data_IF_666380257811
#
_entry.id   IF_666380257811
#
_cell.length_a   1.000
_cell.length_b   1.000
_cell.length_c   1.000
_cell.angle_alpha   90.00
_cell.angle_beta   90.00
_cell.angle_gamma   90.00
#
_symmetry.space_group_name_H-M   'P 1'
#
loop_
_entity.id
_entity.type
_entity.pdbx_description
1 polymer ?
#
# COMPACT_ATOMS: atom_id res chain seq x y z
N UNK A 1 -22.92 12.23 17.93
CA UNK A 1 -21.70 12.12 18.83
C UNK A 1 -21.56 10.80 19.68
N UNK A 2 -22.74 10.83 20.02
CA UNK A 2 -23.52 9.68 20.94
C UNK A 2 -23.40 8.39 20.18
N UNK A 3 -23.88 8.39 18.92
CA UNK A 3 -23.91 7.23 18.51
C UNK A 3 -22.49 6.28 18.04
N UNK A 4 -21.63 7.54 17.88
CA UNK A 4 -20.26 7.40 17.52
C UNK A 4 -19.60 6.69 18.96
N UNK A 5 -19.70 7.18 19.61
CA UNK A 5 -19.39 6.44 21.06
C UNK A 5 -19.67 5.41 21.75
N UNK A 6 -21.15 5.09 21.54
CA UNK A 6 -22.06 3.88 21.94
C UNK A 6 -21.07 2.45 21.10
N UNK A 7 -20.69 2.65 19.30
CA UNK A 7 -20.13 1.89 18.23
C UNK A 7 -19.26 1.57 18.60
N UNK A 8 -18.04 2.42 19.36
CA UNK A 8 -16.86 2.18 19.82
C UNK A 8 -16.69 1.23 21.26
N UNK A 9 -17.76 1.81 21.97
CA UNK A 9 -17.62 0.31 22.79
C UNK A 9 -18.60 -1.05 22.34
N UNK A 10 -18.87 -1.42 21.04
CA UNK A 10 -19.40 -2.42 20.44
C UNK A 10 -18.39 -3.12 20.25
N UNK A 11 -18.65 -4.52 20.00
CA UNK A 11 -17.51 -5.66 19.03
C UNK A 11 -16.76 -5.27 17.76
N UNK A 12 -15.65 -5.44 17.78
CA UNK A 12 -15.18 -5.05 16.64
C UNK A 12 -15.35 -6.09 15.39
N UNK A 13 -15.64 -6.14 14.13
CA UNK A 13 -15.91 -6.58 13.13
C UNK A 13 -14.56 -7.31 12.60
N UNK A 14 -14.68 -8.70 12.18
CA UNK A 14 -13.79 -9.11 11.90
C UNK A 14 -14.00 -9.39 10.94
N UNK A 15 -12.87 -9.14 9.82
CA UNK A 15 -12.85 -9.02 7.88
C UNK A 15 -11.71 -10.22 7.77
N UNK A 16 -12.05 -10.83 6.29
CA UNK A 16 -10.83 -11.45 5.75
C UNK A 16 -10.63 -10.74 4.12
N UNK A 17 -9.54 -10.90 2.89
CA UNK A 17 -10.05 -11.02 1.63
C UNK A 17 -9.11 -11.57 1.19
N UNK A 18 -9.83 -12.53 0.09
CA UNK A 18 -8.80 -13.27 -0.67
C UNK A 18 -8.09 -13.27 -1.53
N UNK A 19 -7.19 -14.30 -1.83
CA UNK A 19 -6.14 -14.10 -2.70
C UNK A 19 -6.87 -15.20 -3.87
N UNK A 20 -7.28 -14.43 -4.88
CA UNK A 20 -8.15 -15.08 -5.73
C UNK A 20 -7.06 -16.02 -6.82
N UNK A 21 -6.01 -15.29 -7.05
CA UNK A 21 -4.44 -16.30 -7.68
C UNK A 21 -4.29 -17.46 -6.99
N UNK A 22 -4.69 -17.70 -5.92
CA UNK A 22 -4.49 -18.61 -4.44
C UNK A 22 -5.85 -19.15 -4.17
N UNK A 23 -7.01 -18.88 -4.13
CA UNK A 23 -7.87 -19.28 -3.71
C UNK A 23 -9.46 -18.36 -4.81
N UNK A 24 -9.60 -19.31 -5.42
CA UNK A 24 -10.85 -18.38 -6.60
C UNK A 24 -12.26 -18.26 -5.35
N UNK A 25 -12.97 -17.26 -5.81
CA UNK A 25 -13.88 -16.90 -4.91
C UNK A 25 -15.06 -17.92 -4.30
N UNK A 26 -15.15 -18.82 -5.84
CA UNK A 26 -15.78 -20.12 -5.22
C UNK A 26 -15.84 -21.19 -4.29
N UNK A 27 -14.23 -20.95 -4.15
CA UNK A 27 -14.01 -21.36 -2.90
C UNK A 27 -14.17 -21.27 -1.15
N UNK A 28 -14.89 -20.29 -1.34
CA UNK A 28 -15.29 -19.19 0.10
C UNK A 28 -16.47 -19.80 1.01
N UNK A 29 -16.97 -20.75 0.44
CA UNK A 29 -17.77 -21.90 0.95
C UNK A 29 -16.70 -23.02 1.72
N UNK A 30 -15.41 -22.77 2.22
CA UNK A 30 -14.56 -23.53 2.98
C UNK A 30 -15.12 -23.03 3.99
N UNK A 31 -15.24 -21.34 4.36
CA UNK A 31 -15.08 -20.63 5.39
C UNK A 31 -16.05 -20.51 6.29
N UNK A 32 -17.30 -21.70 6.62
CA UNK A 32 -18.52 -21.77 6.95
C UNK A 32 -18.58 -20.53 8.36
N UNK A 33 -18.04 -19.56 7.96
CA UNK A 33 -18.16 -18.65 9.56
C UNK A 33 -18.08 -16.58 8.43
N UNK A 34 -18.85 -17.22 7.45
CA UNK A 34 -19.08 -15.57 6.65
C UNK A 34 -20.60 -15.06 7.22
N UNK A 35 -20.43 -14.14 8.12
CA UNK A 35 -21.50 -12.93 7.68
C UNK A 35 -21.65 -11.96 6.85
N UNK A 36 -21.24 -12.12 5.29
CA UNK A 36 -21.39 -11.17 4.25
C UNK A 36 -20.19 -10.28 3.93
N UNK A 37 -20.46 -10.45 2.39
CA UNK A 37 -19.26 -9.44 1.66
C UNK A 37 -18.95 -7.99 2.40
N UNK A 38 -17.86 -7.67 2.05
CA UNK A 38 -17.65 -6.25 2.29
C UNK A 38 -18.24 -5.35 0.91
N UNK A 39 -18.68 -4.58 0.77
CA UNK A 39 -19.80 -3.68 -0.22
C UNK A 39 -18.35 -3.15 -0.88
N UNK A 40 -18.09 -2.64 -0.78
CA UNK A 40 -16.52 -1.82 -1.34
C UNK A 40 -15.38 -2.68 -2.02
N UNK A 41 -15.95 -4.35 -1.56
CA UNK A 41 -14.41 -4.85 -2.04
C UNK A 41 -14.53 -5.81 -2.50
N UNK A 42 -14.51 -6.71 -3.76
CA UNK A 42 -14.56 -7.98 -4.45
C UNK A 42 -14.36 -9.45 -4.15
N UNK A 43 -13.53 -9.22 -3.29
CA UNK A 43 -12.76 -10.00 -2.26
C UNK A 43 -12.64 -10.17 -0.99
N UNK A 44 -13.28 -8.93 -0.09
CA UNK A 44 -13.57 -8.71 1.10
C UNK A 44 -14.75 -9.53 1.76
N UNK A 45 -14.63 -10.20 3.19
CA UNK A 45 -15.90 -10.75 3.51
C UNK A 45 -15.83 -10.55 4.81
N UNK A 46 -16.74 -10.42 5.60
CA UNK A 46 -17.16 -10.27 7.29
C UNK A 46 -17.21 -12.02 7.81
N UNK A 47 -16.42 -12.18 8.68
CA UNK A 47 -16.59 -12.88 9.75
C UNK A 47 -17.65 -13.16 10.73
N UNK A 48 -18.21 -14.17 10.94
CA UNK A 48 -19.12 -14.35 12.90
C UNK A 48 -17.93 -14.51 13.88
N UNK A 49 -17.33 -14.40 13.69
CA UNK A 49 -16.19 -14.48 15.07
C UNK A 49 -15.03 -14.13 14.35
N UNK A 50 -14.06 -14.08 15.17
CA UNK A 50 -12.32 -13.81 15.35
C UNK A 50 -11.95 -15.18 15.18
N UNK A 51 -10.96 -15.70 14.29
CA UNK A 51 -10.58 -17.13 14.31
C UNK A 51 -9.48 -16.98 14.49
N UNK A 52 -8.42 -18.17 15.07
CA UNK A 52 -7.47 -18.06 15.35
C UNK A 52 -6.08 -18.60 14.32
N UNK A 53 -6.32 -17.17 13.75
CA UNK A 53 -5.48 -17.43 12.41
C UNK A 53 -3.50 -18.17 12.19
N UNK A 54 -3.33 -17.80 12.94
CA UNK A 54 -1.97 -18.59 13.25
C UNK A 54 -1.97 -20.56 13.22
N UNK A 55 -3.16 -20.40 13.38
CA UNK A 55 -3.10 -22.61 13.08
C UNK A 55 -4.02 -22.88 11.83
N UNK A 56 -4.15 -21.73 11.14
CA UNK A 56 -4.88 -22.10 9.75
C UNK A 56 -3.85 -21.89 8.56
N UNK A 57 -3.79 -22.92 7.86
CA UNK A 57 -2.81 -23.00 6.83
C UNK A 57 -2.78 -22.54 5.50
N UNK A 58 -4.27 -21.83 5.51
CA UNK A 58 -4.48 -21.05 4.27
C UNK A 58 -3.78 -20.09 4.27
N UNK A 59 -4.26 -19.57 5.86
CA UNK A 59 -3.25 -17.86 6.31
C UNK A 59 -1.94 -17.94 5.77
N UNK A 60 -1.41 -18.98 6.32
CA UNK A 60 -0.14 -19.24 6.34
C UNK A 60 1.02 -19.24 4.56
N UNK A 61 -0.12 -20.16 3.79
CA UNK A 61 -0.08 -19.90 2.27
C UNK A 61 -0.20 -18.87 1.57
N UNK A 62 -1.12 -17.55 2.27
CA UNK A 62 -1.58 -16.42 1.73
C UNK A 62 -2.56 -16.48 0.92
N UNK A 63 -3.39 -17.27 1.03
CA UNK A 63 -4.58 -17.52 0.53
C UNK A 63 -5.76 -16.22 0.41
N UNK A 64 -5.53 -16.16 2.14
CA UNK A 64 -6.23 -14.85 2.64
C UNK A 64 -5.06 -13.79 3.27
N UNK A 65 -6.01 -12.35 3.35
CA UNK A 65 -5.34 -11.51 3.84
C UNK A 65 -6.21 -11.71 5.01
N UNK A 66 -6.25 -11.05 6.62
CA UNK A 66 -6.78 -10.26 7.58
C UNK A 66 -6.66 -9.04 7.57
N UNK A 67 -7.85 -8.05 6.96
CA UNK A 67 -7.56 -6.82 6.64
C UNK A 67 -8.91 -6.60 7.18
N UNK A 68 -8.99 -5.20 7.99
CA UNK A 68 -10.16 -4.45 8.40
C UNK A 68 -10.60 -3.71 6.87
N UNK A 69 -12.10 -4.11 7.54
CA UNK A 69 -12.91 -3.65 5.84
C UNK A 69 -13.14 -2.66 5.55
N UNK A 70 -13.10 -1.33 6.52
CA UNK A 70 -13.45 0.18 5.92
C UNK A 70 -11.94 0.17 4.96
N UNK A 71 -10.50 -0.24 5.15
CA UNK A 71 -9.67 0.06 4.42
C UNK A 71 -9.42 -0.50 3.55
N UNK A 72 -10.24 -1.74 2.52
CA UNK A 72 -10.74 -2.00 1.76
C UNK A 72 -11.07 -0.98 0.57
N UNK A 73 -11.75 -0.04 0.82
CA UNK A 73 -12.22 1.30 -0.13
C UNK A 73 -11.10 1.22 -0.70
N UNK A 74 -9.78 1.53 -0.49
CA UNK A 74 -8.40 0.89 -1.53
C UNK A 74 -9.05 0.88 -2.85
N UNK A 75 -9.08 -0.30 -2.85
CA UNK A 75 -9.96 -1.05 -4.30
C UNK A 75 -10.95 -0.19 -5.46
N UNK A 76 -11.93 0.49 -4.63
CA UNK A 76 -12.39 1.66 -5.54
C UNK A 76 -11.96 2.87 -6.17
N UNK A 77 -10.78 3.10 -5.36
CA UNK A 77 -10.01 4.61 -5.87
C UNK A 77 -9.20 3.62 -7.08
N UNK A 78 -8.50 2.89 -6.57
CA UNK A 78 -7.59 2.09 -7.83
C UNK A 78 -8.61 0.97 -9.07
N UNK A 79 -9.50 1.06 -9.01
CA UNK A 79 -10.40 0.23 -10.02
C UNK A 79 -10.66 1.25 -11.03
N UNK A 80 -11.29 2.80 -10.39
CA UNK A 80 -12.01 3.72 -11.11
C UNK A 80 -10.56 4.49 -11.91
N UNK A 81 -9.57 4.51 -11.16
CA UNK A 81 -8.58 5.49 -12.02
C UNK A 81 -6.95 5.30 -12.74
N UNK A 82 -7.17 3.59 -12.12
CA UNK A 82 -5.89 2.63 -13.18
C UNK A 82 -6.53 2.07 -13.99
N UNK A 83 -6.74 2.56 -15.34
CA UNK A 83 -7.07 1.39 -16.32
C UNK A 83 -6.06 0.56 -16.36
N UNK A 84 -6.28 -0.07 -17.73
CA UNK A 84 -5.73 -1.32 -18.18
C UNK A 84 -4.33 -1.26 -18.07
N UNK A 85 -3.39 0.14 -18.13
CA UNK A 85 -1.94 0.13 -18.84
C UNK A 85 -1.25 -0.31 -17.40
N UNK A 86 -0.24 -1.37 -17.88
CA UNK A 86 0.84 -1.16 -16.45
C UNK A 86 1.30 0.21 -15.84
N UNK A 87 1.23 0.16 -14.11
CA UNK A 87 1.96 1.30 -13.82
C UNK A 87 2.70 1.40 -12.91
N UNK A 88 3.83 1.65 -12.59
CA UNK A 88 4.60 1.99 -11.05
C UNK A 88 3.72 2.82 -10.08
N UNK A 89 3.38 1.90 -9.20
CA UNK A 89 2.78 2.26 -7.55
C UNK A 89 3.78 2.08 -6.68
N UNK A 90 3.93 3.34 -5.86
CA UNK A 90 4.07 3.38 -4.57
C UNK A 90 3.39 3.18 -3.35
N UNK A 91 3.38 2.36 -2.64
CA UNK A 91 2.89 2.24 -1.26
C UNK A 91 3.55 2.96 -0.14
N UNK A 92 3.83 4.12 0.42
CA UNK A 92 4.86 4.91 1.05
C UNK A 92 4.92 4.42 2.89
N UNK A 93 4.02 4.07 3.51
CA UNK A 93 3.39 3.70 4.63
C UNK A 93 3.33 2.40 5.08
N UNK A 94 3.44 1.07 3.95
CA UNK A 94 3.39 0.13 3.64
C UNK A 94 2.87 -0.76 4.72
N UNK A 95 3.28 -0.72 5.52
CA UNK A 95 3.11 -2.17 6.88
C UNK A 95 2.17 -2.30 7.07
N UNK A 96 1.29 -3.07 8.02
CA UNK A 96 2.08 -4.40 7.90
C UNK A 96 1.56 -5.00 6.05
N UNK A 97 1.44 -4.87 5.37
CA UNK A 97 1.01 -4.97 3.78
C UNK A 97 -0.36 -5.40 3.59
N UNK A 98 -1.41 -4.79 4.35
CA UNK A 98 -3.11 -5.12 3.88
C UNK A 98 -3.01 -4.07 2.63
N UNK A 99 -2.76 -2.98 2.54
CA UNK A 99 -3.36 -2.58 1.21
C UNK A 99 -2.41 -2.88 0.10
N UNK A 100 -1.16 -2.71 0.63
CA UNK A 100 0.20 -3.21 -0.74
C UNK A 100 -0.27 -4.47 -1.13
N UNK A 101 -1.03 -5.76 -0.95
CA UNK A 101 -1.37 -6.72 -1.21
C UNK A 101 -3.01 -6.84 -2.19
N UNK A 102 -3.72 -5.60 -1.28
CA UNK A 102 -4.86 -5.32 -2.06
C UNK A 102 -4.66 -4.76 -3.48
N UNK A 103 -3.63 -3.70 -3.20
CA UNK A 103 -3.57 -3.30 -4.51
C UNK A 103 -2.43 -4.18 -5.54
N UNK A 104 -1.74 -4.40 -5.06
CA UNK A 104 -1.29 -5.82 -6.06
C UNK A 104 -2.24 -7.04 -6.60
N UNK A 105 -3.23 -7.18 -5.71
CA UNK A 105 -4.67 -7.81 -6.58
C UNK A 105 -5.43 -6.89 -7.80
N UNK A 106 -5.64 -5.65 -7.47
CA UNK A 106 -6.50 -4.96 -8.20
C UNK A 106 -5.12 -4.39 -9.50
N UNK A 107 -4.13 -4.01 -9.39
CA UNK A 107 -3.21 -3.70 -10.32
C UNK A 107 -3.18 -4.48 -11.81
N UNK A 108 -3.11 -3.78 -12.63
CA UNK A 108 -2.86 -4.49 -14.21
C UNK A 108 -1.73 -5.50 -13.83
N UNK A 109 -1.55 -6.45 -15.16
CA UNK A 109 -0.23 -7.35 -15.40
C UNK A 109 1.06 -6.38 -15.59
N UNK A 110 2.20 -6.83 -15.33
CA UNK A 110 3.09 -6.06 -15.61
C UNK A 110 3.31 -5.08 -14.71
N UNK A 111 2.66 -3.90 -14.08
CA UNK A 111 2.93 -3.04 -12.86
C UNK A 111 3.35 -3.27 -11.48
N UNK A 112 4.26 -2.71 -11.74
CA UNK A 112 5.28 -2.59 -10.37
C UNK A 112 4.68 -2.11 -9.05
N UNK A 113 4.83 -2.67 -8.31
CA UNK A 113 4.39 -2.10 -6.92
C UNK A 113 5.53 -2.04 -5.72
N UNK A 114 6.07 -0.90 -5.91
CA UNK A 114 6.87 -0.51 -4.81
C UNK A 114 6.45 -0.17 -3.09
N UNK A 115 6.67 -0.92 -2.57
CA UNK A 115 6.02 -1.17 -0.81
C UNK A 115 7.12 -0.89 0.46
N UNK A 116 7.08 0.52 0.33
CA UNK A 116 7.74 0.93 1.89
C UNK A 116 7.59 0.70 2.91
N UNK A 117 8.38 0.78 3.80
CA UNK A 117 8.14 1.29 5.19
C UNK A 117 9.47 1.63 6.23
N UNK A 118 9.44 2.98 6.67
CA UNK A 118 10.69 3.65 7.21
C UNK A 118 11.04 2.73 7.97
N UNK A 119 10.18 1.99 9.19
CA UNK A 119 10.54 1.46 10.46
C UNK A 119 11.18 0.05 10.20
N UNK A 120 12.68 -0.08 10.41
CA UNK A 120 12.68 -1.99 9.77
C UNK A 120 12.15 -2.98 10.34
N UNK A 121 11.86 -2.76 11.97
CA UNK A 121 11.33 -4.42 12.10
C UNK A 121 9.82 -4.78 11.64
N UNK A 122 9.10 -3.32 11.09
CA UNK A 122 7.82 -3.32 10.29
C UNK A 122 8.30 -3.48 8.86
N UNK A 123 9.10 -3.13 8.08
CA UNK A 123 9.38 -3.52 6.98
C UNK A 123 9.41 -4.89 6.73
N UNK A 124 10.40 -5.77 7.78
CA UNK A 124 10.75 -6.99 7.97
C UNK A 124 8.96 -8.10 7.87
N UNK A 125 8.31 -7.32 8.44
CA UNK A 125 7.41 -8.03 8.82
C UNK A 125 5.93 -7.77 7.01
N UNK A 126 6.34 -6.58 6.80
CA UNK A 126 5.83 -6.07 5.36
C UNK A 126 6.33 -7.31 4.31
N UNK A 127 7.29 -7.53 4.44
CA UNK A 127 8.38 -8.18 3.20
C UNK A 127 7.46 -9.40 3.13
N UNK A 128 7.49 -9.94 4.33
CA UNK A 128 6.59 -11.95 5.09
C UNK A 128 5.60 -11.55 4.23
N UNK A 129 4.79 -10.85 4.78
CA UNK A 129 3.54 -10.85 4.00
C UNK A 129 3.02 -10.81 2.74
N UNK A 130 3.82 -9.86 2.00
CA UNK A 130 4.18 -9.64 0.62
C UNK A 130 4.59 -11.19 0.06
N UNK A 131 5.78 -11.74 0.65
CA UNK A 131 6.01 -12.93 -0.27
C UNK A 131 5.42 -14.00 0.50
N UNK A 132 4.16 -14.05 1.22
CA UNK A 132 3.12 -14.72 1.59
C UNK A 132 2.06 -14.77 0.54
N UNK A 133 2.01 -13.38 0.17
CA UNK A 133 1.26 -13.04 -1.14
C UNK A 133 1.39 -13.52 -2.38
N UNK A 134 2.42 -13.72 -2.65
CA UNK A 134 3.61 -14.54 -3.69
C UNK A 134 3.33 -13.91 -5.22
N UNK A 135 3.17 -12.49 -5.48
CA UNK A 135 3.06 -11.76 -6.49
C UNK A 135 4.78 -11.27 -6.89
N UNK A 136 5.44 -12.17 -8.44
CA UNK A 136 6.58 -11.20 -8.71
C UNK A 136 6.72 -9.97 -8.54
N UNK A 137 5.81 -9.09 -8.94
CA UNK A 137 5.66 -7.65 -9.34
C UNK A 137 5.89 -6.55 -8.31
N UNK A 138 6.89 -6.86 -7.06
CA UNK A 138 6.55 -6.48 -6.11
C UNK A 138 8.07 -6.23 -5.49
N UNK A 139 8.21 -4.84 -5.40
CA UNK A 139 9.61 -4.66 -4.04
C UNK A 139 9.20 -3.76 -2.66
N UNK A 140 10.33 -4.50 -1.53
CA UNK A 140 9.91 -3.98 -0.53
C UNK A 140 11.17 -3.09 -0.02
N UNK A 141 11.23 -1.96 0.26
CA UNK A 141 12.31 -0.59 0.17
C UNK A 141 11.94 -0.40 2.00
N UNK A 142 12.81 -0.18 2.54
CA UNK A 142 13.13 0.86 3.90
C UNK A 142 13.88 1.81 3.95
N UNK A 143 13.41 2.98 3.51
CA UNK A 143 13.68 4.27 3.21
C UNK A 143 12.52 5.44 3.96
N UNK A 144 13.19 6.30 4.27
CA UNK A 144 12.80 7.61 4.83
C UNK A 144 11.85 8.21 3.07
N UNK A 145 10.90 8.72 3.34
CA UNK A 145 9.88 9.86 2.61
C UNK A 145 11.31 10.76 1.03
N UNK A 146 12.24 11.08 2.35
CA UNK A 146 12.81 11.88 1.41
C UNK A 146 13.57 11.51 0.76
N UNK A 147 14.19 10.03 0.90
CA UNK A 147 15.02 9.47 -0.21
C UNK A 147 13.84 9.02 -1.44
N UNK A 148 12.94 9.29 -1.49
CA UNK A 148 12.34 9.25 -2.84
C UNK A 148 12.58 10.49 -3.76
N UNK A 149 12.65 11.64 -3.14
CA UNK A 149 12.92 13.17 -4.05
C UNK A 149 13.79 12.73 -5.15
N UNK A 150 14.63 11.94 -5.24
CA UNK A 150 16.02 11.62 -6.65
C UNK A 150 14.97 10.71 -7.60
N UNK A 151 13.95 10.51 -7.33
CA UNK A 151 12.75 9.67 -8.27
C UNK A 151 11.94 10.88 -8.98
N UNK A 152 12.03 11.73 -9.59
CA UNK A 152 10.87 12.45 -10.07
C UNK A 152 10.49 12.40 -10.50
N UNK A 153 9.43 12.63 -10.88
CA UNK A 153 7.88 11.93 -12.01
C UNK A 153 8.00 10.40 -12.05
N UNK A 154 8.81 9.52 -11.11
CA UNK A 154 8.86 8.05 -11.41
C UNK A 154 7.60 7.48 -11.46
N UNK A 155 6.59 7.59 -10.02
CA UNK A 155 5.68 7.18 -10.04
C UNK A 155 4.19 7.40 -10.78
N UNK A 156 3.37 6.79 -11.05
CA UNK A 156 2.17 6.69 -11.74
C UNK A 156 0.83 7.10 -10.76
N UNK A 157 1.36 6.07 -9.42
CA UNK A 157 0.27 6.19 -8.44
C UNK A 157 1.05 6.07 -7.01
N UNK A 158 0.49 6.71 -5.86
CA UNK A 158 1.59 6.99 -4.71
C UNK A 158 -0.30 7.05 -3.80
N UNK A 159 0.03 5.64 -2.79
CA UNK A 159 -0.60 5.71 -1.63
C UNK A 159 -0.34 5.59 -0.63
N UNK A 160 -0.42 6.52 0.42
CA UNK A 160 0.26 6.73 1.55
C UNK A 160 -1.13 6.62 2.84
N UNK A 161 -0.58 5.96 3.30
CA UNK A 161 -1.91 5.87 4.40
C UNK A 161 -0.82 6.21 5.45
N UNK A 162 -0.97 7.58 5.69
CA UNK A 162 -0.03 8.33 6.92
C UNK A 162 0.17 7.97 8.26
N UNK A 163 1.20 7.85 9.06
CA UNK A 163 1.25 7.87 10.56
C UNK A 163 0.14 8.96 11.03
N UNK A 164 -0.75 8.98 11.79
CA UNK A 164 -1.73 9.51 12.43
C UNK A 164 -2.13 9.51 13.85
N UNK A 165 -3.01 10.16 14.39
CA UNK A 165 -3.29 10.10 16.11
C UNK A 165 -4.18 8.91 16.54
N UNK A 166 -4.63 7.99 15.09
CA UNK A 166 -4.79 6.51 15.67
C UNK A 166 -6.51 6.80 15.86
N UNK A 167 -7.29 7.68 15.66
CA UNK A 167 -8.56 7.53 16.70
C UNK A 167 -9.32 6.30 16.30
N UNK A 168 -9.16 6.06 14.94
CA UNK A 168 -10.05 5.09 14.57
C UNK A 168 -9.52 3.64 14.84
N UNK A 169 -8.32 3.51 15.61
CA UNK A 169 -8.07 2.54 16.64
C UNK A 169 -8.54 2.15 18.06
N UNK A 170 -9.20 3.47 18.65
CA UNK A 170 -9.58 3.72 19.91
C UNK A 170 -10.63 2.40 20.32
N UNK A 171 -11.29 1.40 19.72
CA UNK A 171 -12.07 0.31 19.86
C UNK A 171 -11.23 -0.87 19.84
N UNK A 172 -10.28 -1.25 19.35
CA UNK A 172 -9.22 -2.11 18.73
C UNK A 172 -8.01 -1.80 19.98
N UNK A 173 -7.70 -1.00 19.93
CA UNK A 173 -6.23 -0.66 21.16
C UNK A 173 -6.87 0.24 21.75
N UNK A 174 -6.26 -0.16 22.93
CA UNK A 174 -6.48 0.92 24.55
C UNK A 174 -5.42 1.71 24.71
N UNK A 175 -4.30 1.46 24.20
CA UNK A 175 -3.01 2.27 24.13
C UNK A 175 -3.29 3.28 23.49
N UNK A 176 -4.08 3.14 22.47
CA UNK A 176 -4.24 4.67 21.24
C UNK A 176 -4.75 5.45 22.05
N UNK A 177 -5.76 5.03 22.69
CA UNK A 177 -6.73 6.22 23.74
C UNK A 177 -5.72 6.90 24.51
N UNK A 178 -4.95 5.98 25.10
CA UNK A 178 -4.13 6.43 26.31
C UNK A 178 -3.03 7.12 25.47
N UNK A 179 -2.50 7.29 24.61
CA UNK A 179 -1.61 7.91 23.58
C UNK A 179 -2.13 9.17 23.27
N UNK A 180 -2.91 9.32 22.80
CA UNK A 180 -4.18 10.52 22.01
C UNK A 180 -4.00 11.76 22.80
N UNK A 181 -3.83 12.64 22.28
CA UNK A 181 -3.60 14.12 22.51
C UNK A 181 -3.92 15.30 21.81
N UNK A 182 -4.62 16.01 21.48
CA UNK A 182 -4.42 17.58 20.97
C UNK A 182 -2.85 17.63 20.81
N UNK A 183 -2.10 17.53 21.07
CA UNK A 183 -0.47 17.69 21.20
C UNK A 183 0.01 16.71 19.87
N UNK A 184 -0.57 15.27 20.38
CA UNK A 184 -0.05 14.80 19.49
C UNK A 184 -0.72 14.82 17.94
N UNK A 185 -1.86 14.99 17.92
CA UNK A 185 -2.67 15.31 16.39
C UNK A 185 -2.26 16.31 15.69
N UNK A 186 -1.56 17.67 16.49
CA UNK A 186 -0.93 18.69 15.84
C UNK A 186 0.67 17.54 15.63
N UNK A 187 1.61 17.18 16.17
CA UNK A 187 2.67 16.80 15.27
C UNK A 187 2.45 15.63 14.43
N UNK A 188 0.91 14.46 14.71
CA UNK A 188 0.95 13.72 13.32
C UNK A 188 0.70 14.58 12.04
N UNK A 189 -0.29 15.85 12.40
CA UNK A 189 -0.87 16.77 11.12
C UNK A 189 0.56 17.30 10.44
N UNK A 190 1.66 17.85 11.02
CA UNK A 190 3.04 18.51 10.85
C UNK A 190 3.96 17.34 9.87
N UNK A 191 3.95 15.87 10.72
CA UNK A 191 4.84 15.15 10.14
C UNK A 191 3.93 14.62 8.84
N UNK A 192 2.51 14.12 8.33
CA UNK A 192 1.45 14.17 7.41
C UNK A 192 1.91 15.20 6.28
N UNK A 193 2.05 16.56 6.74
CA UNK A 193 2.49 17.32 5.42
C UNK A 193 4.00 17.71 5.30
N UNK A 194 4.86 17.29 6.16
CA UNK A 194 6.41 16.59 5.87
C UNK A 194 6.38 15.05 4.75
N UNK A 195 6.01 14.06 4.98
CA UNK A 195 5.71 13.37 4.49
C UNK A 195 4.99 13.38 2.92
N UNK A 196 4.33 13.99 2.44
CA UNK A 196 3.91 14.75 1.63
C UNK A 196 4.55 15.62 0.51
N UNK A 197 5.03 16.37 0.81
CA UNK A 197 5.87 17.49 0.77
C UNK A 197 7.33 16.62 0.30
N UNK A 198 7.82 15.83 0.78
CA UNK A 198 8.81 14.67 0.49
C UNK A 198 8.76 14.19 -0.92
N UNK A 199 7.51 13.70 -0.71
CA UNK A 199 7.40 12.81 -1.89
C UNK A 199 6.60 12.77 -3.12
N UNK A 200 6.01 14.56 -2.89
CA UNK A 200 5.00 15.00 -4.20
C UNK A 200 5.94 15.08 -5.72
N UNK A 201 7.71 15.31 -5.57
CA UNK A 201 7.93 15.55 -6.35
C UNK A 201 8.48 14.12 -7.52
N UNK A 202 8.32 12.91 -6.57
CA UNK A 202 8.19 11.67 -7.52
C UNK A 202 6.80 10.95 -8.13
N UNK A 203 6.15 11.65 -8.00
CA UNK A 203 4.65 11.48 -8.50
C UNK A 203 4.81 12.33 -9.69
N UNK A 204 4.34 11.46 -11.09
CA UNK A 204 4.46 11.93 -11.97
C UNK A 204 3.72 13.08 -12.33
N UNK A 205 3.30 13.85 -13.12
CA UNK A 205 2.41 14.89 -13.63
C UNK A 205 1.02 13.78 -13.74
N UNK A 206 -0.27 14.76 -13.59
CA UNK A 206 -1.23 13.77 -13.96
C UNK A 206 -1.75 12.14 -13.27
N UNK A 207 -0.29 11.94 -12.20
CA UNK A 207 -0.30 11.01 -11.59
C UNK A 207 -1.58 11.06 -10.56
N UNK A 208 -1.49 10.26 -9.78
CA UNK A 208 -2.41 9.92 -8.64
C UNK A 208 -1.64 9.48 -7.17
N UNK A 209 -2.79 10.55 -6.35
CA UNK A 209 -2.44 10.76 -5.07
C UNK A 209 -3.48 10.01 -4.32
N UNK A 210 -3.21 9.23 -3.60
CA UNK A 210 -4.30 8.01 -2.62
C UNK A 210 -3.88 8.57 -1.43
N UNK A 211 -4.22 9.29 -0.41
CA UNK A 211 -4.08 9.50 0.98
C UNK A 211 -5.08 8.81 1.87
N UNK A 212 -4.84 8.26 2.41
CA UNK A 212 -5.55 8.12 3.90
C UNK A 212 -4.95 7.79 4.98
N UNK A 213 -5.98 7.87 6.08
CA UNK A 213 -5.63 7.90 7.68
C UNK A 213 -6.74 6.95 8.67
N UNK A 214 -6.28 6.54 9.80
CA UNK A 214 -7.23 5.95 10.41
C UNK A 214 -7.85 7.03 12.00
N UNK A 215 -7.78 8.09 11.49
CA UNK A 215 -8.28 9.06 12.63
C UNK A 215 -9.77 9.58 12.52
N UNK A 216 -10.28 10.48 13.14
CA UNK A 216 -11.59 11.16 12.70
C UNK A 216 -11.77 12.72 12.83
N UNK A 217 -10.60 13.12 13.14
CA UNK A 217 -10.59 14.78 13.52
C UNK A 217 -10.05 15.28 11.37
N UNK A 218 -10.70 16.36 11.79
CA UNK A 218 -10.59 16.98 10.05
C UNK A 218 -9.55 17.82 10.26
N UNK A 219 -8.91 18.07 11.10
CA UNK A 219 -7.08 18.72 10.64
C UNK A 219 -6.31 17.62 9.92
N UNK A 220 -6.27 16.49 10.49
CA UNK A 220 -5.30 15.70 9.87
C UNK A 220 -5.98 14.82 8.45
N UNK A 221 -7.01 15.06 8.29
CA UNK A 221 -7.64 14.75 6.85
C UNK A 221 -8.20 16.08 6.16
N UNK A 222 -9.33 16.36 6.11
CA UNK A 222 -9.73 17.51 5.12
C UNK A 222 -9.06 18.65 5.14
N UNK A 223 -8.42 19.00 6.41
CA UNK A 223 -6.98 20.32 6.16
C UNK A 223 -6.02 19.96 5.48
N UNK A 224 -5.83 18.91 5.58
CA UNK A 224 -4.74 18.27 4.36
C UNK A 224 -5.15 18.07 2.91
N UNK A 225 -6.25 17.87 2.89
CA UNK A 225 -6.63 17.52 1.41
C UNK A 225 -6.46 19.12 1.11
N UNK A 226 -7.53 19.80 1.80
CA UNK A 226 -7.51 21.72 1.50
C UNK A 226 -6.13 21.99 1.48
N UNK A 227 -4.92 21.63 2.50
CA UNK A 227 -4.16 21.91 1.77
C UNK A 227 -3.17 21.59 0.24
N UNK A 228 -3.51 20.17 0.11
CA UNK A 228 -2.80 19.87 -1.12
C UNK A 228 -3.33 20.74 -2.28
N UNK A 229 -4.75 20.71 -2.30
CA UNK A 229 -5.08 21.26 -3.08
C UNK A 229 -4.85 23.02 -3.33
N UNK A 230 -4.67 23.82 -2.56
CA UNK A 230 -4.22 25.38 -2.53
C UNK A 230 -2.11 25.05 -2.79
N UNK A 231 -1.75 24.00 -2.03
CA UNK A 231 -0.45 24.00 -2.28
C UNK A 231 0.31 23.64 -3.43
N UNK A 232 -0.33 22.88 -3.86
CA UNK A 232 0.45 21.69 -4.92
C UNK A 232 -0.64 21.91 -6.13
N UNK A 233 -1.58 22.57 -6.19
CA UNK A 233 -2.99 22.86 -6.79
C UNK A 233 -3.42 21.21 -7.48
N UNK A 234 -3.17 20.43 -6.10
CA UNK A 234 -3.67 18.94 -6.90
C UNK A 234 -5.55 19.20 -7.40
N UNK A 235 -5.86 18.34 -8.22
CA UNK A 235 -7.35 17.94 -8.19
C UNK A 235 -7.85 17.58 -7.23
N UNK A 236 -8.65 16.92 -6.23
CA UNK A 236 -9.52 16.18 -5.67
C UNK A 236 -10.46 15.43 -6.30
N UNK A 237 -10.62 14.26 -6.88
CA UNK A 237 -10.97 13.72 -7.41
C UNK A 237 -12.33 12.53 -6.43
N UNK A 238 -13.37 12.31 -7.17
CA UNK A 238 -14.68 11.67 -6.68
C UNK A 238 -14.35 10.78 -7.02
N UNK A 239 -14.38 9.15 -6.05
CA UNK A 239 -14.80 7.79 -6.06
C UNK A 239 -15.94 7.49 -6.02
N UNK A 240 -16.73 6.86 -7.31
CA UNK A 240 -17.92 5.91 -7.01
C UNK A 240 -18.49 5.23 -5.82
N UNK A 241 -18.85 6.14 -4.69
CA UNK A 241 -19.34 5.22 -3.87
C UNK A 241 -21.07 5.33 -3.49
N UNK A 242 -22.20 4.33 -4.24
CA UNK A 242 -23.36 4.09 -3.71
C UNK A 242 -23.84 4.88 -2.21
N UNK A 243 -24.91 5.47 -2.38
CA UNK A 243 -25.23 5.97 -0.41
C UNK A 243 -25.49 4.51 0.20
N UNK A 244 -26.24 3.84 -0.36
CA UNK A 244 -26.20 2.40 0.51
C UNK A 244 -25.35 2.17 1.40
N UNK A 245 -24.13 2.56 1.07
CA UNK A 245 -23.05 2.15 1.73
C UNK A 245 -22.84 3.20 2.89
N UNK A 246 -23.53 4.02 3.33
CA UNK A 246 -23.33 4.63 4.26
C UNK A 246 -22.02 5.56 4.60
N UNK A 247 -21.23 5.74 3.93
CA UNK A 247 -19.97 6.40 4.12
C UNK A 247 -20.06 7.84 4.16
N UNK A 248 -19.75 8.30 4.72
CA UNK A 248 -19.48 9.93 5.46
C UNK A 248 -18.86 10.79 4.25
N UNK A 249 -19.27 11.79 3.87
CA UNK A 249 -18.52 12.59 3.12
C UNK A 249 -17.57 14.08 3.58
N UNK A 250 -17.03 14.61 3.42
CA UNK A 250 -16.92 16.10 4.07
C UNK A 250 -17.07 16.59 5.57
N UNK A 251 -16.35 17.00 6.27
CA UNK A 251 -16.66 17.42 7.44
C UNK A 251 -16.26 18.82 7.92
N UNK A 252 -15.13 19.20 7.03
CA UNK A 252 -14.91 20.47 7.20
C UNK A 252 -15.54 21.66 6.76
N UNK A 253 -16.20 22.48 7.50
CA UNK A 253 -16.89 23.82 7.43
C UNK A 253 -16.60 24.40 6.69
N UNK A 254 -17.69 24.95 5.03
CA UNK A 254 -17.40 25.74 4.49
C UNK A 254 -16.43 25.33 2.72
N UNK A 255 -16.21 23.59 2.99
CA UNK A 255 -15.84 23.13 1.94
C UNK A 255 -16.42 21.85 1.76
N UNK A 256 -17.06 21.11 0.28
CA UNK A 256 -18.07 20.30 0.13
C UNK A 256 -16.86 19.10 -1.33
N UNK A 257 -15.53 19.36 -0.97
CA UNK A 257 -15.00 18.49 -2.45
C UNK A 257 -14.38 16.72 -1.47
N UNK A 258 -14.99 15.95 -2.71
CA UNK A 258 -14.83 14.62 -2.39
C UNK A 258 -13.99 13.82 -1.27
N UNK A 259 -14.61 13.03 -0.19
CA UNK A 259 -13.58 12.36 1.04
C UNK A 259 -14.70 11.35 1.12
N UNK A 260 -13.76 10.56 1.79
CA UNK A 260 -14.72 8.98 1.87
C UNK A 260 -14.22 8.74 3.56
N UNK A 261 -14.79 8.83 4.71
CA UNK A 261 -15.16 8.42 6.14
C UNK A 261 -15.89 7.98 6.11
N UNK A 262 -15.43 6.74 6.58
CA UNK A 262 -15.61 5.59 7.27
C UNK A 262 -16.14 5.86 9.13
N UNK A 263 -16.99 6.00 9.37
CA UNK A 263 -17.43 5.94 10.94
C UNK A 263 -18.16 4.32 11.51
N UNK A 264 -17.72 3.72 12.48
CA UNK A 264 -18.07 2.75 13.20
C UNK A 264 -19.80 2.31 12.89
N UNK A 265 -20.56 3.85 13.74
CA UNK A 265 -21.57 3.53 14.05
C UNK A 265 -23.04 3.89 12.47
N UNK A 266 -21.91 3.85 11.39
CA UNK A 266 -22.38 4.02 9.92
C UNK A 266 -22.12 3.02 9.15
N UNK A 267 -21.09 2.21 9.18
CA UNK A 267 -20.25 1.56 8.47
C UNK A 267 -20.06 0.25 8.76
N UNK A 268 -19.87 -0.93 8.55
CA UNK A 268 -19.49 -2.08 9.65
C UNK A 268 -17.85 -2.17 9.58
N UNK A 269 -17.35 -1.23 10.04
CA UNK A 269 -15.84 -1.62 9.93
C UNK A 269 -15.48 -0.67 11.41
N UNK A 270 -14.03 -0.18 11.33
CA UNK A 270 -12.99 0.24 11.97
C UNK A 270 -13.32 2.23 11.57
N UNK A 271 -12.31 3.14 12.04
CA UNK A 271 -11.88 4.17 11.77
C UNK A 271 -11.42 4.27 10.54
N UNK A 272 -11.70 4.95 9.42
CA UNK A 272 -10.86 5.19 7.83
C UNK A 272 -11.36 6.45 7.30
N UNK A 273 -10.34 7.05 7.02
CA UNK A 273 -10.50 8.43 5.71
C UNK A 273 -9.43 7.94 4.47
N UNK A 274 -10.38 8.50 3.54
CA UNK A 274 -9.85 8.34 1.80
C UNK A 274 -10.14 9.27 1.28
N UNK A 275 -8.83 9.89 0.16
CA UNK A 275 -8.91 11.23 -0.87
C UNK A 275 -8.08 10.48 -2.11
N UNK A 276 -8.67 11.24 -2.58
CA UNK A 276 -7.82 10.79 -3.97
C UNK A 276 -7.83 12.03 -4.68
N UNK A 277 -6.50 12.58 -5.07
CA UNK A 277 -6.14 14.21 -5.32
C UNK A 277 -5.32 13.18 -6.95
N UNK A 278 -5.40 14.25 -7.90
CA UNK A 278 -4.21 14.37 -9.28
C UNK A 278 -3.58 15.28 -9.03
N UNK A 279 -1.99 14.89 -9.61
CA UNK A 279 -1.14 15.90 -9.40
C UNK A 279 -1.48 16.69 -11.11
N UNK A 280 -1.19 18.16 -11.14
CA UNK A 280 -1.62 18.75 -12.02
C UNK A 280 -0.56 18.28 -13.15
N UNK A 281 -1.01 18.51 -14.64
CA UNK A 281 -0.28 18.33 -15.50
C UNK A 281 0.80 18.86 -15.53
N UNK A 282 1.75 18.68 -16.01
CA UNK A 282 3.08 19.36 -16.44
C UNK A 282 4.02 19.12 -17.69
N UNK A 283 5.02 19.38 -17.94
CA UNK A 283 5.99 18.90 -18.46
C UNK A 283 6.95 17.47 -18.13
N UNK A 284 6.77 16.80 -18.60
CA UNK A 284 7.22 15.02 -18.12
C UNK A 284 8.71 15.71 -18.08
N UNK A 285 9.27 15.49 -16.99
CA UNK A 285 10.51 15.83 -16.88
C UNK A 285 10.94 13.97 -17.75
N UNK A 286 11.21 14.31 -18.48
CA UNK A 286 12.38 13.29 -18.98
C UNK A 286 14.10 13.22 -18.30
N UNK A 287 13.45 12.00 -17.48
CA UNK A 287 14.21 10.99 -16.16
C UNK A 287 15.27 11.01 -17.34
N UNK A 288 16.95 11.56 -16.94
CA UNK A 288 17.66 10.82 -17.61
C UNK A 288 18.91 10.33 -16.95
N UNK A 289 18.26 8.61 -16.51
CA UNK A 289 18.69 7.92 -16.08
C UNK A 289 20.39 7.76 -16.68
N UNK A 290 21.58 7.77 -16.08
CA UNK A 290 22.52 8.06 -16.31
C UNK A 290 22.66 6.32 -16.78
N UNK A 291 22.37 5.25 -17.27
CA UNK A 291 22.90 4.33 -17.10
C UNK A 291 24.18 3.43 -16.59
N UNK A 292 24.22 3.33 -15.35
CA UNK A 292 25.60 2.76 -14.83
C UNK A 292 25.88 1.35 -14.63
N UNK A 293 25.53 0.67 -15.22
CA UNK A 293 25.56 -0.36 -15.45
C UNK A 293 27.00 -0.95 -16.09
N UNK A 294 27.46 0.02 -16.85
CA UNK A 294 28.81 0.20 -16.86
C UNK A 294 29.94 0.53 -15.55
N UNK A 295 29.64 1.33 -14.88
CA UNK A 295 30.18 2.15 -13.14
C UNK A 295 30.25 0.61 -12.06
N UNK A 296 29.53 0.25 -12.53
CA UNK A 296 29.18 -0.85 -11.03
C UNK A 296 29.88 -2.17 -11.21
N UNK A 297 30.42 -2.76 -12.84
CA UNK A 297 31.11 -3.65 -13.01
C UNK A 297 32.53 -3.06 -12.74
N UNK A 298 33.14 -1.47 -13.39
CA UNK A 298 34.41 -1.14 -12.44
C UNK A 298 34.21 -0.74 -11.20
N UNK A 299 33.70 -1.12 -10.43
CA UNK A 299 33.39 -0.44 -8.80
C UNK A 299 33.68 -1.97 -8.16
N UNK A 300 33.35 -2.40 -8.61
CA UNK A 300 32.93 -3.88 -7.78
C UNK A 300 34.08 -4.76 -8.06
N UNK A 301 34.95 -4.56 -8.65
CA UNK A 301 36.31 -4.91 -9.16
C UNK A 301 37.49 -4.62 -8.42
N UNK A 302 37.17 -3.55 -7.41
CA UNK A 302 37.85 -2.74 -6.52
C UNK A 302 38.09 -3.12 -4.93
N UNK A 303 37.00 -3.53 -4.78
CA UNK A 303 37.08 -3.98 -3.26
C UNK A 303 36.24 -5.17 -3.07
N UNK A 304 36.47 -6.35 -3.55
CA UNK A 304 36.03 -7.41 -3.03
C UNK A 304 36.80 -8.42 -2.22
N UNK A 305 36.63 -8.25 -0.91
CA UNK A 305 37.24 -8.74 0.38
C UNK A 305 36.33 -10.26 -0.35
N UNK A 306 37.29 -11.00 -0.34
CA UNK A 306 37.34 -12.63 -0.94
C UNK A 306 36.22 -13.21 0.36
N UNK A 307 35.14 -13.43 0.35
CA UNK A 307 33.54 -13.49 1.30
C UNK A 307 32.58 -13.49 0.65
N UNK A 308 32.17 -13.55 -0.74
CA UNK A 308 31.22 -13.78 -1.61
C UNK A 308 31.60 -14.34 -2.91
N UNK A 309 31.16 -15.63 -2.36
CA UNK A 309 31.37 -16.84 -3.69
C UNK A 309 29.79 -16.83 -3.76
N UNK A 310 30.09 -15.86 -5.31
CA UNK A 310 28.43 -16.13 -6.07
C UNK A 310 27.94 -17.30 -6.33
N UNK A 311 26.94 -17.46 -6.86
CA UNK A 311 26.32 -18.97 -7.03
C UNK A 311 26.93 -19.09 -8.67
N UNK A 312 27.38 -20.67 -8.60
CA UNK A 312 28.20 -20.79 -10.09
C UNK A 312 27.32 -21.07 -11.26
N UNK A 313 27.78 -21.27 -12.23
CA UNK A 313 26.93 -21.29 -13.43
C UNK A 313 25.87 -22.56 -13.84
N UNK A 314 26.28 -23.51 -12.70
CA UNK A 314 25.76 -25.03 -12.75
C UNK A 314 24.18 -24.66 -11.39
N UNK A 315 24.94 -24.14 -10.45
CA UNK A 315 23.38 -23.62 -9.85
C UNK A 315 22.48 -22.54 -10.21
N UNK A 316 22.91 -21.27 -11.46
CA UNK A 316 22.15 -20.75 -11.82
C UNK A 316 21.43 -21.51 -12.69
N UNK A 317 21.72 -22.52 -13.79
CA UNK A 317 21.21 -23.19 -14.36
C UNK A 317 20.32 -24.15 -13.92
N UNK A 318 20.84 -24.69 -12.78
CA UNK A 318 19.53 -26.01 -12.03
C UNK A 318 18.28 -25.27 -11.71
N UNK A 319 18.81 -23.42 -10.26
CA UNK A 319 17.55 -22.91 -10.45
C UNK A 319 16.55 -22.46 -11.78
N UNK A 320 16.92 -22.19 -12.91
CA UNK A 320 16.29 -21.91 -14.01
C UNK A 320 15.48 -22.87 -14.62
N UNK A 321 15.82 -24.15 -14.31
CA UNK A 321 15.15 -25.58 -14.60
C UNK A 321 13.92 -25.05 -14.28
N UNK A 322 13.74 -24.85 -12.14
CA UNK A 322 12.63 -24.20 -11.49
C UNK A 322 11.48 -23.39 -11.68
N UNK A 323 11.31 -22.68 -13.58
CA UNK A 323 10.98 -21.69 -13.52
C UNK A 323 10.09 -22.00 -14.44
N UNK A 324 8.81 -22.26 -15.05
CA UNK A 324 7.60 -22.76 -16.22
C UNK A 324 8.08 -21.85 -16.93
N UNK A 325 8.36 -20.45 -17.04
CA UNK A 325 8.81 -19.46 -17.82
C UNK A 325 10.19 -18.87 -17.66
N UNK A 326 11.43 -19.66 -17.87
CA UNK A 326 13.12 -19.39 -17.10
C UNK A 326 13.55 -18.35 -18.27
N UNK A 327 12.80 -17.97 -19.81
CA UNK A 327 13.08 -16.66 -20.80
C UNK A 327 12.58 -15.84 -20.56
N UNK A 328 11.01 -15.53 -19.47
CA UNK A 328 11.01 -14.39 -18.69
C UNK A 328 11.59 -13.41 -17.54
N UNK A 329 12.35 -14.72 -17.03
CA UNK A 329 13.11 -13.71 -15.80
C UNK A 329 15.23 -13.84 -16.01
N UNK A 330 15.43 -12.92 -15.50
CA UNK A 330 16.86 -12.62 -15.15
C UNK A 330 17.17 -13.46 -13.80
N UNK A 331 17.98 -14.44 -13.72
CA UNK A 331 18.47 -15.00 -12.69
C UNK A 331 19.90 -14.88 -12.12
N UNK A 332 20.24 -14.20 -11.06
CA UNK A 332 21.36 -14.02 -10.39
C UNK A 332 21.81 -14.56 -9.06
N UNK A 333 22.59 -14.63 -8.34
CA UNK A 333 23.30 -14.70 -7.04
C UNK A 333 23.23 -12.99 -6.44
N UNK A 334 22.22 -12.99 -5.34
CA UNK A 334 22.37 -12.21 -3.97
C UNK A 334 22.53 -12.72 -2.89
N UNK A 335 24.29 -12.56 -2.28
CA UNK A 335 24.78 -13.34 -1.05
C UNK A 335 24.57 -14.49 -1.70
N UNK A 336 23.80 -15.30 -0.56
CA UNK A 336 23.69 -16.97 -0.33
C UNK A 336 22.18 -17.75 -0.91
N UNK A 337 21.38 -16.55 -1.74
CA UNK A 337 20.40 -16.57 -2.60
C UNK A 337 20.24 -17.25 -4.12
N UNK A 338 19.18 -17.09 -4.39
CA UNK A 338 19.48 -17.36 -6.22
C UNK A 338 17.98 -16.64 -5.93
N UNK A 339 18.05 -15.24 -7.49
CA UNK A 339 17.31 -14.97 -7.14
C UNK A 339 16.71 -14.63 -8.45
N UNK A 340 15.10 -15.20 -9.17
CA UNK A 340 15.03 -14.57 -10.24
C UNK A 340 13.67 -13.43 -10.12
N UNK A 341 13.82 -12.36 -10.98
CA UNK A 341 13.09 -11.44 -11.28
C UNK A 341 12.72 -11.44 -12.56
N UNK A 342 11.14 -11.14 -13.13
CA UNK A 342 10.85 -10.86 -13.98
C UNK A 342 11.19 -9.68 -14.71
N UNK A 343 12.05 -10.22 -16.12
CA UNK A 343 12.33 -9.08 -16.88
C UNK A 343 11.61 -7.83 -17.07
N UNK A 344 10.15 -7.50 -17.40
CA UNK A 344 9.27 -6.87 -17.43
C UNK A 344 9.70 -5.46 -16.57
N UNK A 345 10.06 -5.99 -15.20
CA UNK A 345 10.75 -4.69 -13.80
C UNK A 345 11.86 -4.31 -14.13
N UNK A 346 12.61 -4.80 -15.07
CA UNK A 346 14.27 -4.40 -14.85
C UNK A 346 14.55 -3.35 -15.02
N UNK A 347 13.20 -2.43 -15.68
CA UNK A 347 14.15 -1.06 -16.03
C UNK A 347 13.40 -0.11 -14.60
N UNK A 348 12.35 -0.79 -14.27
CA UNK A 348 11.95 0.48 -13.35
C UNK A 348 13.09 -0.31 -11.73
N UNK A 349 13.16 -1.23 -11.79
CA UNK A 349 14.34 -2.02 -10.39
C UNK A 349 15.58 -0.87 -10.53
N UNK A 350 16.27 -1.04 -12.09
CA UNK A 350 17.49 -0.65 -11.98
C UNK A 350 17.49 0.94 -11.60
N UNK A 351 16.26 1.40 -11.50
CA UNK A 351 16.36 2.99 -11.41
C UNK A 351 16.27 3.31 -9.70
N UNK A 352 15.05 2.26 -9.00
CA UNK A 352 15.14 2.03 -7.48
C UNK A 352 16.45 1.69 -6.79
N UNK A 353 17.48 0.85 -7.59
CA UNK A 353 19.04 0.72 -7.24
C UNK A 353 19.95 1.83 -7.39
N UNK A 354 19.78 2.48 -8.18
CA UNK A 354 20.54 3.80 -8.22
C UNK A 354 20.00 4.84 -7.02
N UNK A 355 19.12 4.85 -6.60
CA UNK A 355 18.39 5.91 -5.49
C UNK A 355 18.93 5.60 -4.24
#
# INVERSE_FOLDING_TARGET
YNKLADALNGEQPVSIRLNEEKLPDSSFSLFHTSSGRVLWSSTGFYLDRRLTFTFDPLFHAGCYYVQEASSMFVEQALKQYIGETPSVMLDLCAAPGGKSTHARSVLPAGSLLVANEVIRNRSQILAENLTKWGHPGVVVTNNDPADFADLEGFFDVILTDVPCSGEGMFRKDPVAVSEWSPENVEICWQRQRRIISDIWPSLKPGGLLIYSTCTYNTQEDEENIRWMRDEFGAEILPVDAPAAWNITGNLLAGEDFPVYRFLPHRTKGEGFFLAVLRKPEGETVRIRYKSTVSQVKKKAGASASKTNAGASKEQLLAARAWLLSADDYEISANGMNIVAFPKEYISGLSVLQQS
#
